data_IF_917972774979
#
_entry.id   IF_917972774979
#
_cell.length_a   1.000
_cell.length_b   1.000
_cell.length_c   1.000
_cell.angle_alpha   90.00
_cell.angle_beta   90.00
_cell.angle_gamma   90.00
#
_symmetry.space_group_name_H-M   'P 1'
#
loop_
_entity.id
_entity.type
_entity.pdbx_description
1 polymer ?
#
# COMPACT_ATOMS: atom_id res chain seq x y z
N UNK A 1 14.69 40.18 -32.43
CA UNK A 1 15.12 40.38 -31.04
C UNK A 1 13.57 40.11 -30.39
N UNK A 2 12.60 41.06 -30.27
CA UNK A 2 11.52 41.09 -29.55
C UNK A 2 10.94 39.91 -30.49
N UNK A 3 10.75 39.52 -31.23
CA UNK A 3 9.11 38.30 -31.66
C UNK A 3 9.90 37.14 -30.83
N UNK A 4 11.11 36.81 -31.00
CA UNK A 4 11.64 35.32 -30.26
C UNK A 4 11.36 35.48 -28.79
N UNK A 5 11.54 36.63 -28.46
CA UNK A 5 11.08 36.58 -26.53
C UNK A 5 9.28 36.45 -26.33
N UNK A 6 8.97 37.00 -27.51
CA UNK A 6 7.39 36.56 -26.56
C UNK A 6 6.82 34.93 -27.39
N UNK A 7 7.52 34.91 -28.28
CA UNK A 7 7.45 33.30 -28.90
C UNK A 7 7.81 32.46 -27.83
N UNK A 8 9.25 32.76 -26.74
CA UNK A 8 9.69 31.84 -25.63
C UNK A 8 8.85 31.91 -24.44
N UNK A 9 8.31 33.37 -24.15
CA UNK A 9 7.26 33.24 -23.09
C UNK A 9 5.98 32.43 -23.33
N UNK A 10 5.40 32.71 -24.61
CA UNK A 10 4.10 32.11 -24.60
C UNK A 10 4.28 30.43 -24.74
N UNK A 11 5.46 29.67 -25.57
CA UNK A 11 5.87 28.79 -24.95
C UNK A 11 6.00 28.01 -23.43
N UNK A 12 6.64 29.07 -23.17
CA UNK A 12 7.01 28.82 -21.26
C UNK A 12 5.45 28.51 -20.93
N UNK A 13 4.75 29.38 -20.60
CA UNK A 13 3.56 29.63 -20.40
C UNK A 13 2.45 28.60 -20.76
N UNK A 14 2.77 27.84 -21.83
CA UNK A 14 1.87 26.36 -21.87
C UNK A 14 2.41 25.49 -21.15
N UNK A 15 3.72 25.47 -21.36
CA UNK A 15 4.67 24.19 -20.87
C UNK A 15 4.19 24.37 -19.03
N UNK A 16 4.20 25.41 -18.57
CA UNK A 16 4.42 25.85 -17.08
C UNK A 16 2.39 25.17 -17.07
N UNK A 17 1.78 25.94 -17.76
CA UNK A 17 -0.17 26.10 -17.62
C UNK A 17 -0.31 23.90 -17.76
N UNK A 18 0.39 23.33 -18.90
CA UNK A 18 0.32 22.03 -19.02
C UNK A 18 0.54 21.30 -17.80
N UNK A 19 1.96 21.54 -17.57
CA UNK A 19 2.47 21.01 -16.01
C UNK A 19 1.94 21.25 -14.61
N UNK A 20 1.22 22.06 -14.58
CA UNK A 20 0.14 22.44 -13.82
C UNK A 20 -1.08 21.54 -13.84
N UNK A 21 -1.41 21.76 -15.18
CA UNK A 21 -2.97 20.81 -15.04
C UNK A 21 -2.25 19.51 -15.16
N UNK A 22 -1.59 18.91 -15.14
CA UNK A 22 -1.23 18.00 -15.13
C UNK A 22 -0.71 17.17 -13.98
N UNK A 23 -0.58 18.18 -13.01
CA UNK A 23 0.15 18.22 -11.63
C UNK A 23 -1.16 18.08 -10.64
N UNK A 24 -2.11 18.50 -11.09
CA UNK A 24 -3.47 19.34 -10.43
C UNK A 24 -4.51 17.64 -10.94
N UNK A 25 -4.37 16.97 -11.65
CA UNK A 25 -5.20 15.95 -12.33
C UNK A 25 -5.29 15.07 -11.10
N UNK A 26 -6.75 14.57 -10.31
CA UNK A 26 -6.53 13.54 -9.23
C UNK A 26 -6.02 12.11 -9.62
N UNK A 27 -4.99 11.64 -8.42
CA UNK A 27 -4.46 10.48 -8.90
C UNK A 27 -4.91 9.74 -7.00
N UNK A 28 -4.69 8.13 -6.99
CA UNK A 28 -4.58 7.64 -6.27
C UNK A 28 -3.44 7.91 -5.57
N UNK A 29 -3.03 8.43 -4.29
CA UNK A 29 -1.89 8.36 -3.60
C UNK A 29 -1.04 6.80 -3.84
N UNK A 30 0.50 6.62 -4.15
CA UNK A 30 0.78 5.58 -4.04
C UNK A 30 1.74 5.58 -2.48
N UNK A 31 1.67 3.90 -1.61
CA UNK A 31 2.00 4.16 -1.03
C UNK A 31 3.01 3.21 -0.59
N UNK A 32 4.32 3.28 -0.01
CA UNK A 32 5.19 1.98 0.29
C UNK A 32 4.92 0.94 0.91
N UNK A 33 5.19 -0.09 0.13
CA UNK A 33 5.29 -1.54 1.00
C UNK A 33 6.23 -2.82 0.49
N UNK A 34 6.77 -3.63 1.24
CA UNK A 34 7.20 -4.78 0.93
C UNK A 34 6.90 -5.94 0.22
N UNK A 35 7.54 -6.38 -0.99
CA UNK A 35 7.13 -7.97 -1.46
C UNK A 35 8.41 -8.54 -1.80
N UNK A 36 8.36 -10.12 -1.34
CA UNK A 36 9.72 -10.16 -1.60
C UNK A 36 10.70 -10.06 -1.63
N UNK A 37 10.77 -8.99 -0.26
CA UNK A 37 11.88 -8.57 0.04
C UNK A 37 12.76 -7.05 -0.50
N UNK A 38 11.86 -6.86 -1.94
CA UNK A 38 11.92 -5.41 -2.24
C UNK A 38 11.05 -4.49 -2.08
N UNK A 39 11.51 -3.07 -2.13
CA UNK A 39 10.18 -2.34 -1.89
C UNK A 39 9.15 -2.22 -3.14
N UNK A 40 8.10 -1.84 -2.86
CA UNK A 40 7.17 -1.57 -3.65
C UNK A 40 5.80 -0.77 -3.84
N UNK A 41 5.43 0.06 -4.56
CA UNK A 41 4.17 0.87 -4.77
C UNK A 41 2.83 0.55 -4.70
N UNK A 42 1.90 0.50 -4.33
CA UNK A 42 0.29 0.48 -3.97
C UNK A 42 -0.40 0.76 -3.98
N UNK A 43 -1.74 1.09 -3.97
CA UNK A 43 -2.59 2.03 -3.29
C UNK A 43 -3.87 1.27 -2.47
N UNK A 44 -4.36 2.16 -1.29
CA UNK A 44 -5.76 2.00 -0.79
C UNK A 44 -6.64 2.50 -1.53
N UNK A 45 -7.81 1.40 -1.90
CA UNK A 45 -8.88 2.15 -2.83
C UNK A 45 -10.19 1.97 -2.32
N UNK A 46 -10.26 0.89 -1.91
CA UNK A 46 -11.58 -0.14 -0.52
C UNK A 46 -11.44 -0.58 0.11
N UNK A 47 -12.35 -0.55 1.05
CA UNK A 47 -11.74 -1.71 2.28
C UNK A 47 -13.63 -1.77 2.88
N UNK A 48 -13.86 -2.96 3.44
CA UNK A 48 -14.79 -3.42 4.16
C UNK A 48 -15.44 -3.04 5.18
N UNK A 49 -14.45 -2.22 6.05
CA UNK A 49 -14.45 -1.77 7.42
C UNK A 49 -14.59 -0.22 7.59
N UNK A 50 -15.26 0.67 7.83
CA UNK A 50 -15.46 1.99 7.74
C UNK A 50 -14.43 2.56 8.88
N UNK A 51 -13.69 2.07 9.75
CA UNK A 51 -12.52 2.56 11.09
C UNK A 51 -11.19 2.40 9.84
N UNK A 52 -10.96 1.38 9.68
CA UNK A 52 -10.14 1.01 8.50
C UNK A 52 -9.95 1.97 7.35
N UNK A 53 -11.33 2.21 6.92
CA UNK A 53 -11.44 3.32 5.54
C UNK A 53 -10.91 4.55 6.40
N UNK A 54 -11.31 5.30 7.39
CA UNK A 54 -10.84 6.45 8.03
C UNK A 54 -9.57 6.61 8.33
N UNK A 55 -9.06 4.97 9.13
CA UNK A 55 -7.62 5.44 9.07
C UNK A 55 -6.65 5.52 8.09
N UNK A 56 -6.49 4.64 6.95
CA UNK A 56 -6.14 4.37 5.53
C UNK A 56 -6.75 5.78 4.96
N UNK A 57 -7.29 6.66 4.94
CA UNK A 57 -7.78 8.24 4.15
C UNK A 57 -6.93 8.86 4.98
N UNK A 58 -6.57 8.65 5.94
CA UNK A 58 -6.05 10.10 6.64
C UNK A 58 -4.74 9.89 6.42
N UNK A 59 -4.15 8.49 6.52
CA UNK A 59 -2.46 8.50 6.28
C UNK A 59 -2.11 8.98 4.94
N UNK A 60 -3.59 8.43 4.09
CA UNK A 60 -2.72 9.14 2.54
C UNK A 60 -3.22 10.42 1.98
N UNK A 61 -3.80 11.56 3.24
CA UNK A 61 -5.12 12.44 2.73
C UNK A 61 -5.97 12.34 1.39
N UNK A 62 -6.10 10.61 1.02
CA UNK A 62 -7.25 10.73 -0.05
C UNK A 62 -7.83 9.66 0.74
N UNK A 63 -9.70 10.16 -0.07
CA UNK A 63 -10.52 9.19 0.07
C UNK A 63 -10.19 7.51 -0.67
N UNK A 64 -10.58 6.87 0.72
CA UNK A 64 -10.70 5.25 0.58
C UNK A 64 -12.27 4.66 0.97
N UNK A 65 -12.82 4.19 -0.22
CA UNK A 65 -13.95 4.08 -0.04
C UNK A 65 -14.55 2.61 1.04
N UNK A 66 -15.28 3.09 1.51
CA UNK A 66 -16.64 1.65 2.39
C UNK A 66 -17.02 1.17 1.72
N UNK A 67 -16.58 -0.83 1.17
CA UNK A 67 -17.58 -1.48 0.51
C UNK A 67 -17.42 -2.57 1.72
N UNK A 68 -18.60 -2.56 2.70
CA UNK A 68 -18.76 -3.92 3.46
C UNK A 68 -18.81 -5.54 2.44
N UNK A 69 -19.51 -5.24 1.38
CA UNK A 69 -19.30 -6.23 1.09
C UNK A 69 -18.04 -7.14 0.62
N UNK A 70 -17.03 -6.39 0.73
CA UNK A 70 -16.01 -7.04 0.34
C UNK A 70 -15.33 -8.02 1.88
N UNK A 71 -15.96 -8.15 2.96
CA UNK A 71 -15.52 -9.12 4.04
C UNK A 71 -16.28 -10.18 3.70
N UNK A 72 -16.99 -9.95 2.67
CA UNK A 72 -17.76 -11.57 2.05
C UNK A 72 -17.21 -11.73 1.00
N UNK A 73 -16.15 -11.79 0.84
CA UNK A 73 -14.89 -12.09 -0.40
C UNK A 73 -15.05 -14.13 -0.63
N UNK A 74 -15.04 -14.35 -1.27
CA UNK A 74 -14.46 -16.22 -1.44
C UNK A 74 -12.87 -16.23 -0.77
N UNK A 75 -12.44 -16.88 0.07
CA UNK A 75 -10.94 -17.22 0.13
C UNK A 75 -10.65 -17.12 -1.34
N UNK A 76 -10.73 -18.02 -1.86
CA UNK A 76 -10.26 -18.01 -3.34
C UNK A 76 -9.79 -16.81 -3.97
N UNK A 77 -10.30 -15.38 -3.96
CA UNK A 77 -10.20 -14.26 -4.31
C UNK A 77 -9.17 -13.80 -3.44
N UNK A 78 -8.73 -14.09 -2.17
CA UNK A 78 -7.85 -13.50 -1.33
C UNK A 78 -6.58 -13.86 -1.12
N UNK A 79 -6.07 -12.88 -0.96
CA UNK A 79 -4.33 -13.15 -0.60
C UNK A 79 -4.18 -11.82 0.59
N UNK A 80 -2.81 -12.17 1.51
CA UNK A 80 -2.70 -11.29 2.84
C UNK A 80 -1.86 -10.35 2.45
N UNK A 81 -2.21 -9.24 3.76
CA UNK A 81 -1.70 -8.17 3.15
C UNK A 81 -0.87 -8.04 5.40
N UNK A 82 0.31 -7.97 5.25
CA UNK A 82 1.06 -8.26 6.90
C UNK A 82 0.58 -6.69 7.28
N UNK A 83 0.32 -6.00 7.88
CA UNK A 83 -0.18 -4.65 8.64
C UNK A 83 0.65 -5.15 10.28
N UNK A 84 1.81 -3.87 10.67
CA UNK A 84 2.39 -4.02 11.44
C UNK A 84 1.33 -3.48 12.99
N UNK A 85 1.25 -3.71 14.13
CA UNK A 85 0.34 -3.04 15.46
C UNK A 85 1.55 -2.18 16.11
N UNK A 86 2.55 -2.95 16.20
CA UNK A 86 4.14 -2.53 16.82
C UNK A 86 5.18 -2.56 16.30
N UNK A 87 6.34 -2.45 17.23
CA UNK A 87 7.84 -2.65 16.75
C UNK A 87 8.65 -1.64 15.81
N UNK A 88 9.19 -2.34 14.82
CA UNK A 88 9.90 -0.84 14.02
C UNK A 88 8.96 0.31 13.84
N UNK A 89 9.27 1.29 13.69
CA UNK A 89 8.93 2.62 13.41
C UNK A 89 8.90 2.76 12.17
N UNK A 90 7.53 3.57 11.33
CA UNK A 90 7.79 3.45 10.16
C UNK A 90 6.41 4.13 9.37
N UNK A 91 6.26 4.19 7.60
CA UNK A 91 5.63 3.96 7.34
C UNK A 91 3.91 3.54 7.30
N UNK A 92 3.80 2.61 7.78
CA UNK A 92 2.81 1.47 8.03
C UNK A 92 1.21 2.36 8.40
N UNK A 93 0.21 1.71 8.03
CA UNK A 93 -0.93 2.30 8.84
C UNK A 93 -0.98 2.93 10.19
N UNK A 94 -0.20 2.00 11.02
CA UNK A 94 -0.49 2.29 12.97
C UNK A 94 1.30 3.07 13.13
N UNK A 95 1.98 3.21 11.64
CA UNK A 95 3.03 4.11 12.35
C UNK A 95 4.11 3.68 12.64
N UNK A 96 4.17 1.79 12.07
CA UNK A 96 5.42 1.13 12.53
C UNK A 96 5.44 0.63 10.89
N UNK A 97 6.27 -0.41 10.78
CA UNK A 97 7.28 -0.69 9.54
C UNK A 97 6.06 -0.86 8.60
N UNK A 98 6.43 -0.12 7.07
CA UNK A 98 5.36 -0.70 5.87
C UNK A 98 4.95 -2.12 5.54
N UNK A 99 3.98 -2.05 5.36
CA UNK A 99 3.00 -3.50 4.77
C UNK A 99 3.86 -4.38 4.28
N UNK A 100 3.94 -5.96 4.36
CA UNK A 100 4.15 -6.41 3.72
C UNK A 100 3.16 -7.56 3.02
N UNK A 101 3.63 -7.96 1.40
CA UNK A 101 2.53 -8.84 0.60
C UNK A 101 2.68 -9.92 0.35
N UNK A 102 1.81 -10.91 0.24
CA UNK A 102 2.16 -12.17 -0.56
C UNK A 102 2.01 -12.13 -2.16
N UNK A 103 2.66 -13.06 -2.55
CA UNK A 103 1.92 -13.55 -4.11
C UNK A 103 2.35 -12.39 -5.23
N UNK A 104 3.14 -11.79 -5.66
CA UNK A 104 3.38 -11.10 -6.49
C UNK A 104 3.09 -11.22 -7.90
N UNK A 105 2.42 -10.12 -8.61
CA UNK A 105 1.96 -10.47 -9.81
C UNK A 105 2.60 -11.16 -11.02
N UNK A 106 2.13 -12.29 -11.44
CA UNK A 106 2.36 -12.98 -12.47
C UNK A 106 2.98 -14.59 -11.71
N UNK A 107 1.98 -14.72 -10.34
CA UNK A 107 1.73 -15.81 -9.64
C UNK A 107 0.53 -16.07 -9.71
N UNK A 108 0.76 -17.38 -9.92
CA UNK A 108 -0.73 -17.94 -9.31
C UNK A 108 -1.83 -17.79 -7.99
N UNK A 109 -1.04 -17.15 -6.97
CA UNK A 109 -1.86 -17.04 -5.68
C UNK A 109 -1.80 -15.12 -6.05
N UNK A 110 -1.62 -14.54 -7.08
CA UNK A 110 -1.64 -13.15 -6.80
C UNK A 110 -3.55 -12.48 -6.35
N UNK A 111 -3.89 -11.94 -6.06
CA UNK A 111 -4.85 -11.39 -5.92
C UNK A 111 -4.99 -9.88 -5.72
N UNK A 112 -5.90 -9.11 -6.11
CA UNK A 112 -5.85 -7.99 -5.73
C UNK A 112 -6.55 -7.31 -4.31
N UNK A 113 -7.34 -8.44 -3.63
CA UNK A 113 -8.40 -7.71 -2.52
C UNK A 113 -6.95 -8.83 -1.64
N UNK A 114 -7.02 -8.08 -0.83
CA UNK A 114 -5.76 -8.15 0.56
C UNK A 114 -6.79 -8.68 1.75
N UNK A 115 -6.70 -9.82 1.64
CA UNK A 115 -7.27 -9.98 3.78
C UNK A 115 -6.08 -9.36 5.05
N UNK A 116 -6.43 -8.60 5.82
CA UNK A 116 -6.04 -7.96 6.51
C UNK A 116 -5.30 -9.34 7.69
N UNK A 117 -3.65 -9.25 8.15
CA UNK A 117 -3.41 -9.75 8.58
C UNK A 117 -2.31 -9.06 9.54
N UNK A 118 -2.99 -8.55 10.82
CA UNK A 118 -1.93 -7.80 11.68
C UNK A 118 -1.57 -8.35 12.22
N UNK A 119 0.02 -7.80 12.73
CA UNK A 119 0.99 -8.46 13.30
C UNK A 119 1.34 -7.60 14.18
N UNK A 120 1.74 -8.34 15.60
CA UNK A 120 2.52 -7.76 16.87
C UNK A 120 3.49 -8.88 17.27
N UNK A 121 3.73 -7.76 16.78
CA UNK A 121 5.53 -8.38 18.35
C UNK A 121 5.42 -8.51 19.96
N UNK A 122 5.66 -9.69 20.32
CA UNK A 122 5.50 -9.91 21.42
C UNK A 122 6.70 -9.61 22.21
N UNK A 123 7.95 -9.33 21.69
CA UNK A 123 8.82 -8.41 22.34
C UNK A 123 9.47 -7.41 21.54
N UNK A 124 9.06 -5.97 21.42
CA UNK A 124 9.18 -4.72 20.81
C UNK A 124 10.80 -4.80 20.76
N UNK A 125 11.88 -4.75 21.60
CA UNK A 125 13.10 -4.82 21.93
C UNK A 125 13.79 -5.49 20.66
N UNK A 126 13.21 -6.41 20.16
CA UNK A 126 13.69 -7.70 19.20
C UNK A 126 13.21 -7.61 17.72
N UNK A 127 12.22 -6.41 17.96
CA UNK A 127 11.38 -6.20 16.54
C UNK A 127 12.65 -5.78 15.59
N UNK A 128 12.44 -6.37 14.45
CA UNK A 128 12.97 -6.20 12.89
C UNK A 128 12.16 -5.70 11.97
N UNK A 129 12.77 -5.18 10.83
CA UNK A 129 12.08 -4.81 9.38
C UNK A 129 11.94 -6.17 8.89
N UNK A 130 10.48 -6.59 8.85
CA UNK A 130 10.26 -7.81 7.86
C UNK A 130 10.14 -7.46 6.55
N UNK A 131 10.46 -7.84 4.86
CA UNK A 131 10.57 -7.62 3.79
C UNK A 131 9.50 -8.51 2.96
N UNK A 132 9.37 -9.55 3.79
CA UNK A 132 8.46 -10.87 2.78
C UNK A 132 7.92 -11.99 3.45
N UNK A 133 6.75 -12.00 2.82
CA UNK A 133 5.57 -13.12 3.70
C UNK A 133 6.67 -14.28 4.36
N UNK A 134 7.30 -14.67 3.64
CA UNK A 134 8.37 -15.65 4.33
C UNK A 134 9.30 -15.68 5.87
N UNK A 135 9.56 -14.18 5.68
CA UNK A 135 10.22 -13.83 6.90
C UNK A 135 9.20 -13.52 8.08
N UNK A 136 7.83 -12.70 7.68
CA UNK A 136 6.65 -12.97 8.54
C UNK A 136 6.12 -14.08 8.92
N UNK A 137 6.46 -15.09 8.14
CA UNK A 137 6.27 -16.37 9.18
C UNK A 137 6.83 -17.39 9.56
N UNK A 138 8.38 -16.99 9.50
CA UNK A 138 9.45 -17.37 9.90
C UNK A 138 9.56 -16.94 11.41
N UNK A 139 8.85 -15.65 11.79
CA UNK A 139 8.86 -14.98 12.84
C UNK A 139 7.54 -15.59 13.71
N UNK A 140 6.58 -15.95 12.62
CA UNK A 140 5.00 -16.29 13.90
C UNK A 140 5.49 -17.56 14.20
N UNK A 141 6.30 -18.62 13.15
CA UNK A 141 6.89 -19.93 13.69
C UNK A 141 7.95 -20.17 15.01
N UNK A 142 8.57 -19.44 14.76
CA UNK A 142 9.40 -18.88 15.81
C UNK A 142 9.11 -18.29 17.24
N UNK A 143 7.59 -18.14 16.98
CA UNK A 143 7.02 -17.07 18.29
C UNK A 143 7.52 -15.97 18.42
N UNK A 144 8.02 -14.95 17.59
CA UNK A 144 8.42 -13.68 17.92
C UNK A 144 7.00 -12.83 17.49
N UNK A 145 6.69 -13.38 16.74
CA UNK A 145 5.02 -12.18 16.41
C UNK A 145 3.89 -12.99 17.01
N UNK A 146 2.33 -12.61 16.48
CA UNK A 146 1.30 -13.11 16.90
C UNK A 146 0.90 -12.45 15.36
N UNK A 147 0.16 -13.40 15.11
CA UNK A 147 -0.86 -12.94 13.99
C UNK A 147 -2.52 -12.68 14.09
N UNK A 148 -3.08 -12.05 13.90
CA UNK A 148 -4.66 -11.67 13.90
C UNK A 148 -5.49 -11.66 12.88
N UNK A 149 -6.50 -12.10 12.20
CA UNK A 149 -7.22 -11.97 11.11
C UNK A 149 -8.65 -11.34 11.10
N UNK A 150 -8.51 -10.06 11.69
CA UNK A 150 -10.35 -9.06 12.27
C UNK A 150 -11.00 -9.58 10.91
N UNK A 151 -10.72 -10.99 9.83
CA UNK A 151 -11.96 -10.49 8.72
C UNK A 151 -12.24 -9.05 8.14
N UNK A 152 -11.36 -8.44 7.42
CA UNK A 152 -11.12 -6.72 7.30
C UNK A 152 -10.26 -7.23 5.51
N UNK A 153 -11.26 -7.09 4.70
CA UNK A 153 -10.59 -6.93 3.07
C UNK A 153 -10.35 -5.62 2.46
N UNK A 154 -9.52 -5.72 2.08
CA UNK A 154 -9.09 -3.93 1.27
C UNK A 154 -8.75 -4.46 -0.18
N UNK A 155 -9.55 -3.82 -1.10
CA UNK A 155 -8.30 -3.73 -2.33
C UNK A 155 -7.41 -2.67 -2.25
N UNK A 156 -5.97 -3.31 -2.69
CA UNK A 156 -4.79 -2.79 -2.75
C UNK A 156 -3.84 -3.49 -3.82
N UNK A 157 -4.46 -2.73 -5.12
CA UNK A 157 -3.82 -3.10 -6.51
C UNK A 157 -2.17 -2.54 -6.30
N UNK A 158 -1.50 -3.16 -7.13
CA UNK A 158 0.06 -2.98 -7.14
C UNK A 158 0.33 -1.73 -8.37
N UNK A 159 1.01 -1.13 -7.98
CA UNK A 159 1.63 -0.07 -9.01
C UNK A 159 2.98 -1.06 -9.53
N UNK A 160 3.90 -0.94 -8.53
CA UNK A 160 4.89 -1.84 -9.00
C UNK A 160 5.19 -3.09 -8.17
N UNK A 161 6.20 -4.28 -8.84
CA UNK A 161 6.20 -5.49 -8.27
C UNK A 161 7.83 -6.04 -8.31
N UNK A 162 8.22 -6.68 -8.38
CA UNK A 162 9.74 -7.66 -8.90
C UNK A 162 9.26 -7.99 -10.19
N UNK A 163 10.36 -7.08 -10.95
CA UNK A 163 9.90 -7.52 -12.23
C UNK A 163 9.15 -6.89 -13.13
N UNK A 164 8.07 -5.74 -12.81
CA UNK A 164 7.25 -5.18 -13.02
C UNK A 164 6.48 -4.11 -12.73
N UNK A 165 6.03 -2.90 -13.66
CA UNK A 165 4.76 -2.04 -12.98
C UNK A 165 3.91 -1.47 -14.13
N UNK A 166 3.11 -0.52 -13.71
CA UNK A 166 1.56 -0.04 -14.14
C UNK A 166 2.42 1.81 -14.58
#
# INVERSE_FOLDING_TARGET
MKKWVWVAVIVASLVTGYAVAYALKPAVPNITGYLEGQEILFQHTEVSDPKVAELLSEMVSSPVLVVPALAQAPPSLLANVFVFKNGVRGGGPFKYQPDVFDNPPGSEGYRPLRALALVTWKNEQAARVLKSEREVKAAEQAGEVVIERPGVVVNMPLVTWPGGRR
#
